data_IF_717116526327
#
_entry.id   IF_717116526327
#
_cell.length_a   1.000
_cell.length_b   1.000
_cell.length_c   1.000
_cell.angle_alpha   90.00
_cell.angle_beta   90.00
_cell.angle_gamma   90.00
#
_symmetry.space_group_name_H-M   'P 1'
#
loop_
_entity.id
_entity.type
_entity.pdbx_description
1 polymer ?
#
# COMPACT_ATOMS: atom_id res chain seq x y z
N UNK A 1 9.97 0.91 15.88
CA UNK A 1 9.94 1.63 15.65
C UNK A 1 10.36 1.76 13.61
N UNK A 2 8.72 2.56 13.07
CA UNK A 2 8.84 2.64 12.16
C UNK A 2 9.79 3.24 11.42
N UNK A 3 10.35 2.60 10.44
CA UNK A 3 11.77 1.93 9.86
C UNK A 3 11.92 3.79 8.83
N UNK A 4 13.08 3.96 8.00
CA UNK A 4 12.93 5.27 7.30
C UNK A 4 11.87 4.77 6.14
N UNK A 5 12.16 3.74 5.63
CA UNK A 5 11.21 3.64 4.09
C UNK A 5 10.13 3.67 4.40
N UNK A 6 9.47 2.78 5.43
CA UNK A 6 7.80 3.30 6.08
C UNK A 6 7.53 4.65 6.17
N UNK A 7 8.23 4.98 6.73
CA UNK A 7 7.44 6.65 7.02
C UNK A 7 7.86 7.43 5.54
N UNK A 8 8.79 6.99 4.55
CA UNK A 8 8.16 7.60 3.00
C UNK A 8 7.11 7.00 2.37
N UNK A 9 6.96 5.55 2.87
CA UNK A 9 5.67 5.37 2.50
C UNK A 9 4.29 5.85 3.01
N UNK A 10 4.28 5.91 4.33
CA UNK A 10 2.90 7.16 5.28
C UNK A 10 2.92 8.51 4.02
N UNK A 11 4.18 8.91 3.72
CA UNK A 11 4.28 10.18 3.36
C UNK A 11 3.76 10.84 1.76
N UNK A 12 4.12 9.54 0.84
CA UNK A 12 3.67 10.12 -0.18
C UNK A 12 2.48 9.08 -0.49
N UNK A 13 1.48 8.17 -0.03
CA UNK A 13 0.38 7.93 0.33
C UNK A 13 -0.52 8.89 0.81
N UNK A 14 0.04 10.18 0.95
CA UNK A 14 -1.20 11.55 1.65
C UNK A 14 -1.22 11.05 2.73
N UNK A 15 -1.61 12.23 3.32
CA UNK A 15 -1.63 12.44 4.95
C UNK A 15 -3.42 12.60 5.27
N UNK A 16 -4.36 12.53 3.75
CA UNK A 16 -5.70 12.59 3.88
C UNK A 16 -6.08 12.18 2.56
N UNK A 17 -7.11 12.18 2.42
CA UNK A 17 -8.25 11.84 1.32
C UNK A 17 -7.71 12.85 -0.09
N UNK A 18 -7.89 14.66 0.14
CA UNK A 18 -7.71 15.55 -0.74
C UNK A 18 -5.85 15.41 -1.22
N UNK A 19 -5.25 14.51 -0.35
CA UNK A 19 -3.82 14.79 -0.95
C UNK A 19 -3.70 14.72 -2.35
N UNK A 20 -2.64 14.83 -3.09
CA UNK A 20 -2.77 14.72 -4.86
C UNK A 20 -2.25 13.29 -4.91
N UNK A 21 -2.80 12.43 -5.14
CA UNK A 21 -2.29 11.18 -5.68
C UNK A 21 -2.76 10.61 -6.95
N UNK A 22 -1.53 10.31 -7.41
CA UNK A 22 -1.75 10.03 -9.62
C UNK A 22 -0.41 8.65 -9.69
N UNK A 23 -0.75 8.44 -10.96
CA UNK A 23 0.27 7.48 -11.24
C UNK A 23 1.79 7.69 -11.33
N UNK A 24 2.17 8.74 -11.53
CA UNK A 24 3.20 8.91 -11.04
C UNK A 24 3.82 9.07 -9.78
N UNK A 25 3.11 9.23 -8.66
CA UNK A 25 3.27 8.93 -7.10
C UNK A 25 3.08 7.64 -7.26
N UNK A 26 2.05 6.75 -7.61
CA UNK A 26 2.00 5.27 -7.45
C UNK A 26 3.40 4.32 -8.04
N UNK A 27 3.97 4.96 -9.07
CA UNK A 27 5.22 4.85 -9.31
C UNK A 27 6.29 4.69 -8.52
N UNK A 28 6.52 5.88 -7.64
CA UNK A 28 7.56 6.02 -7.01
C UNK A 28 7.23 5.42 -5.75
N UNK A 29 6.21 5.40 -5.54
CA UNK A 29 6.19 4.26 -4.26
C UNK A 29 6.51 3.01 -4.68
N UNK A 30 5.68 2.14 -5.79
CA UNK A 30 5.96 0.49 -5.97
C UNK A 30 7.20 1.05 -6.00
N UNK A 31 7.99 1.10 -6.89
CA UNK A 31 9.75 1.31 -7.36
C UNK A 31 10.74 2.05 -6.94
N UNK A 32 10.33 2.70 -6.30
CA UNK A 32 10.80 3.49 -5.29
C UNK A 32 10.83 3.23 -3.51
N UNK A 33 9.81 3.43 -2.77
CA UNK A 33 9.72 3.42 -1.47
C UNK A 33 9.72 1.90 -1.10
N UNK A 34 8.94 0.88 -2.03
CA UNK A 34 8.25 -0.72 -1.59
C UNK A 34 9.67 -1.38 -2.22
N UNK A 35 10.54 -1.21 -2.74
CA UNK A 35 11.96 -1.95 -3.38
C UNK A 35 12.69 -1.45 -1.89
N UNK A 36 12.67 -0.91 -0.77
CA UNK A 36 13.34 -0.92 0.59
C UNK A 36 12.82 -1.10 1.45
N UNK A 37 11.44 -1.45 1.36
CA UNK A 37 10.82 -2.36 2.53
C UNK A 37 12.04 -3.43 2.93
N UNK A 38 12.42 -3.69 4.34
CA UNK A 38 12.54 -4.86 4.83
C UNK A 38 12.01 -5.64 5.38
N UNK A 39 12.14 -6.84 5.90
CA UNK A 39 11.19 -8.26 6.31
C UNK A 39 10.41 -7.47 7.52
N UNK A 40 10.76 -6.22 8.16
CA UNK A 40 9.99 -6.08 9.24
C UNK A 40 8.92 -4.68 8.68
N UNK A 41 9.49 -4.06 7.90
CA UNK A 41 8.56 -3.28 7.13
C UNK A 41 7.17 -3.88 6.32
N UNK A 42 7.67 -4.80 6.04
CA UNK A 42 6.95 -5.98 5.14
C UNK A 42 5.99 -6.65 5.90
N UNK A 43 6.46 -7.07 7.33
CA UNK A 43 5.55 -7.61 8.39
C UNK A 43 4.33 -6.52 9.42
N UNK A 44 5.28 -5.09 9.62
CA UNK A 44 4.71 -4.19 9.90
C UNK A 44 3.59 -3.60 9.09
N UNK A 45 3.70 -3.64 7.65
CA UNK A 45 2.51 -3.55 6.88
C UNK A 45 1.46 -4.36 6.88
N UNK A 46 1.42 -5.93 6.36
CA UNK A 46 0.60 -6.44 6.37
C UNK A 46 0.04 -6.67 8.02
N UNK A 47 0.52 -6.58 9.31
CA UNK A 47 0.18 -6.63 9.98
C UNK A 47 -0.72 -5.17 10.36
N UNK A 48 -0.99 -3.99 9.92
CA UNK A 48 -1.36 -2.71 10.05
C UNK A 48 -2.30 -1.70 9.08
N UNK A 49 -2.50 -2.89 7.69
CA UNK A 49 -3.11 -2.08 6.50
C UNK A 49 -4.55 -1.86 6.92
N UNK A 50 -5.07 -2.79 7.15
CA UNK A 50 -6.62 -2.95 7.43
C UNK A 50 -7.10 -1.78 8.66
N UNK A 51 -6.16 -1.58 9.42
CA UNK A 51 -6.56 -0.43 10.71
C UNK A 51 -6.10 0.51 9.90
N UNK A 52 -5.63 1.21 8.73
CA UNK A 52 -5.71 2.74 7.75
C UNK A 52 -7.16 2.75 7.37
N UNK A 53 -7.17 4.31 7.45
CA UNK A 53 -8.07 5.09 6.33
C UNK A 53 -8.17 4.30 4.76
N UNK A 54 -10.01 4.46 4.39
CA UNK A 54 -9.72 4.06 3.05
C UNK A 54 -8.83 3.90 1.62
N UNK A 55 -8.68 5.67 1.88
CA UNK A 55 -8.06 6.35 0.58
C UNK A 55 -6.46 5.76 0.81
N UNK A 56 -6.33 5.23 1.77
CA UNK A 56 -4.36 4.99 2.27
C UNK A 56 -4.76 3.05 1.85
N UNK A 57 -5.50 2.80 1.97
CA UNK A 57 -5.67 1.15 1.90
C UNK A 57 -6.19 1.20 -0.01
N UNK A 58 -6.41 2.20 -0.14
CA UNK A 58 -7.09 2.05 -1.81
C UNK A 58 -5.34 2.22 -2.86
N UNK A 59 -4.83 3.59 -2.11
CA UNK A 59 -3.58 3.62 -2.83
C UNK A 59 -2.41 2.97 -2.54
N UNK A 60 -2.50 2.20 -1.41
CA UNK A 60 -1.46 1.22 -1.03
C UNK A 60 -2.12 -0.29 -1.76
N UNK A 61 -2.92 -0.55 -2.20
CA UNK A 61 -3.79 -1.42 -2.94
C UNK A 61 -3.12 -1.33 -4.59
N UNK A 62 -3.16 0.13 -5.11
CA UNK A 62 -2.86 0.52 -6.64
C UNK A 62 -1.31 0.16 -6.26
N UNK A 63 -0.31 0.82 -5.40
CA UNK A 63 0.99 0.83 -5.24
C UNK A 63 1.96 -0.85 -5.44
N UNK A 64 1.31 -1.58 -4.45
CA UNK A 64 1.27 -3.30 -4.42
C UNK A 64 1.10 -3.40 -5.70
N UNK A 65 0.30 -2.69 -6.06
CA UNK A 65 -0.51 -4.02 -7.51
C UNK A 65 0.65 -3.56 -8.60
N UNK A 66 1.05 -1.86 -8.54
CA UNK A 66 2.26 -1.89 -9.26
C UNK A 66 4.05 -2.68 -9.13
N UNK A 67 3.64 -3.06 -7.87
CA UNK A 67 5.61 -3.62 -7.27
C UNK A 67 5.16 -5.09 -7.82
N UNK A 68 3.84 -5.85 -8.14
CA UNK A 68 4.26 -7.59 -8.29
C UNK A 68 5.03 -8.24 -7.83
N UNK A 69 5.68 -7.75 -5.87
CA UNK A 69 6.78 -8.59 -5.60
C UNK A 69 6.26 -9.78 -4.69
N UNK A 70 6.71 -10.74 -4.43
CA UNK A 70 5.78 -12.07 -3.61
C UNK A 70 5.17 -11.28 -2.20
N UNK A 71 5.84 -10.35 -1.63
CA UNK A 71 5.43 -10.05 -0.51
C UNK A 71 3.97 -8.40 -0.83
N UNK A 72 4.50 -8.16 -1.76
CA UNK A 72 3.14 -7.13 -1.96
C UNK A 72 1.98 -8.10 -2.40
N UNK A 73 2.11 -9.04 -2.78
CA UNK A 73 0.79 -10.13 -3.02
C UNK A 73 0.15 -10.17 -1.85
N UNK A 74 1.28 -10.33 -0.72
CA UNK A 74 0.92 -11.27 0.44
C UNK A 74 -0.33 -9.86 0.96
N UNK A 75 0.23 -8.83 0.96
CA UNK A 75 -0.18 -7.47 1.47
C UNK A 75 -1.70 -7.42 0.40
N UNK A 76 -1.47 -7.52 -0.80
CA UNK A 76 -2.78 -7.13 -1.13
C UNK A 76 -4.03 -8.10 -0.96
N UNK A 77 -3.51 -9.85 -0.78
CA UNK A 77 -4.71 -10.13 -0.59
C UNK A 77 -5.08 -9.94 0.76
N UNK A 78 -4.23 -9.19 2.12
CA UNK A 78 -5.40 -8.75 3.55
C UNK A 78 -5.98 -8.33 2.67
N UNK A 79 -5.68 -7.06 1.55
CA UNK A 79 -6.83 -6.14 1.51
C UNK A 79 -8.35 -6.26 1.26
N UNK A 80 -8.04 -8.00 0.23
CA UNK A 80 -9.58 -8.37 0.37
C UNK A 80 -11.06 -8.25 1.29
N UNK A 81 -9.31 -8.49 2.99
CA UNK A 81 -10.73 -8.57 3.87
C UNK A 81 -11.31 -7.28 4.50
N UNK A 82 -10.85 -5.93 3.82
CA UNK A 82 -11.22 -4.45 3.83
C UNK A 82 -12.78 -4.47 4.43
N UNK A 83 -12.78 -3.82 5.45
CA UNK A 83 -14.18 -3.11 5.78
C UNK A 83 -14.74 -2.21 4.68
N UNK A 84 -13.87 -1.68 3.48
CA UNK A 84 -13.95 -0.80 2.78
C UNK A 84 -14.14 -1.64 1.31
N UNK A 85 -15.44 -1.63 0.77
CA UNK A 85 -15.94 -2.15 -0.18
C UNK A 85 -15.00 -2.02 -1.37
N UNK A 86 -14.97 -0.24 -1.69
CA UNK A 86 -13.75 -0.11 -2.73
C UNK A 86 -12.70 -0.57 -2.97
N UNK A 87 -12.00 -0.67 -1.15
CA UNK A 87 -10.26 -2.03 -1.41
C UNK A 87 -10.68 -2.64 -1.31
N UNK A 88 -11.31 -3.31 -1.17
CA UNK A 88 -11.78 -5.07 -1.53
C UNK A 88 -11.83 -5.24 -2.88
N UNK A 89 -12.48 -4.24 -4.07
CA UNK A 89 -12.30 -4.72 -5.39
C UNK A 89 -10.83 -4.26 -5.93
N UNK A 90 -10.48 -2.89 -5.76
CA UNK A 90 -8.95 -2.51 -5.92
C UNK A 90 -8.08 -3.71 -5.51
N UNK A 91 -8.11 -4.37 -4.38
CA UNK A 91 -7.18 -5.33 -4.37
C UNK A 91 -7.50 -6.59 -5.20
N UNK A 92 -8.84 -6.79 -5.48
CA UNK A 92 -9.17 -8.13 -6.52
C UNK A 92 -8.46 -7.67 -8.01
N UNK A 93 -8.97 -6.62 -7.92
CA UNK A 93 -8.32 -6.30 -9.23
C UNK A 93 -7.12 -6.10 -9.66
N UNK A 94 -6.26 -5.85 -8.62
CA UNK A 94 -5.04 -5.73 -8.86
C UNK A 94 -4.35 -7.10 -8.76
N UNK A 95 -5.02 -8.30 -8.17
CA UNK A 95 -4.53 -9.94 -8.32
C UNK A 95 -4.96 -10.50 -9.03
N UNK A 96 -5.82 -9.50 -10.26
CA UNK A 96 -5.84 -10.55 -11.35
C UNK A 96 -4.93 -10.57 -12.82
#
# INVERSE_FOLDING_TARGET
MNSKAYKEYCHWLGQDEDSSWNEYITEQVAQGVLKKFDVEDWKFLHETILTKEEYWQERSAAALGELRSPDAIEVLKKLLDSDFIGVAIAAASELD
#
